data_IF_060557885354
#
_entry.id   IF_060557885354
#
_cell.length_a   1.000
_cell.length_b   1.000
_cell.length_c   1.000
_cell.angle_alpha   90.00
_cell.angle_beta   90.00
_cell.angle_gamma   90.00
#
_symmetry.space_group_name_H-M   'P 1'
#
loop_
_entity.id
_entity.type
_entity.pdbx_description
1 polymer ?
#
# COMPACT_ATOMS: atom_id res chain seq x y z
N UNK A 1 -9.65 12.37 -3.63
CA UNK A 1 -9.02 11.36 -2.86
C UNK A 1 -9.16 9.91 -3.48
N UNK A 2 -7.88 9.38 -3.45
CA UNK A 2 -7.55 7.93 -4.07
C UNK A 2 -7.54 7.31 -3.24
N UNK A 3 -8.91 5.97 -3.44
CA UNK A 3 -9.40 4.92 -2.80
C UNK A 3 -8.70 4.00 -3.55
N UNK A 4 -8.51 3.00 -3.17
CA UNK A 4 -7.66 2.15 -3.48
C UNK A 4 -8.42 0.87 -3.41
N UNK A 5 -9.50 0.10 -4.14
CA UNK A 5 -10.53 -0.18 -4.50
C UNK A 5 -12.04 1.16 -4.29
N UNK A 6 -12.70 0.91 -4.97
CA UNK A 6 -14.07 1.73 -4.52
C UNK A 6 -14.39 1.89 -3.67
N UNK A 7 -14.47 3.03 -2.66
CA UNK A 7 -15.71 3.59 -1.94
C UNK A 7 -16.64 2.97 -1.55
N UNK A 8 -17.05 2.31 -0.85
CA UNK A 8 -18.66 1.88 -0.61
C UNK A 8 -19.32 2.86 -0.44
N UNK A 9 -20.52 2.51 -0.81
CA UNK A 9 -21.76 3.53 -1.07
C UNK A 9 -21.94 4.60 -0.02
N UNK A 10 -21.69 4.20 1.74
CA UNK A 10 -21.69 5.10 2.14
C UNK A 10 -20.61 5.78 2.48
N UNK A 11 -19.90 5.56 2.39
CA UNK A 11 -18.45 6.74 2.20
C UNK A 11 -18.22 7.35 0.74
N UNK A 12 -18.78 7.23 -0.27
CA UNK A 12 -18.67 8.09 -1.42
C UNK A 12 -19.25 9.18 -1.29
N UNK A 13 -20.82 8.72 -0.53
CA UNK A 13 -21.86 9.88 -0.38
C UNK A 13 -20.90 10.76 0.85
N UNK A 14 -20.72 10.46 2.22
CA UNK A 14 -20.05 11.39 3.05
C UNK A 14 -18.83 12.46 2.51
N UNK A 15 -17.85 12.09 1.12
CA UNK A 15 -17.16 12.71 0.92
C UNK A 15 -17.77 13.61 0.07
N UNK A 16 -18.77 13.41 -0.77
CA UNK A 16 -19.63 14.32 -1.71
C UNK A 16 -20.44 15.51 -0.98
N UNK A 17 -20.86 14.92 0.21
CA UNK A 17 -21.54 15.53 0.84
C UNK A 17 -20.49 16.98 1.32
N UNK A 18 -18.82 16.58 1.79
CA UNK A 18 -18.46 17.43 2.75
C UNK A 18 -17.90 18.09 1.44
N UNK A 19 -17.52 18.44 0.23
CA UNK A 19 -17.26 19.00 -0.75
C UNK A 19 -16.14 18.13 -1.79
N UNK A 20 -15.63 16.87 -1.31
CA UNK A 20 -14.99 16.20 -1.83
C UNK A 20 -15.04 14.97 -2.97
N UNK A 21 -14.49 14.98 -4.34
CA UNK A 21 -14.26 14.28 -4.87
C UNK A 21 -13.33 12.82 -4.75
N UNK A 22 -13.78 11.89 -5.81
CA UNK A 22 -12.93 10.58 -5.42
C UNK A 22 -12.09 10.14 -6.85
N UNK A 23 -11.59 9.24 -6.29
CA UNK A 23 -10.90 8.38 -7.43
C UNK A 23 -10.71 6.77 -7.20
N UNK A 24 -11.17 6.03 -7.83
CA UNK A 24 -10.79 4.69 -7.35
C UNK A 24 -9.64 4.36 -8.66
N UNK A 25 -8.62 3.20 -7.83
CA UNK A 25 -7.86 2.86 -8.62
C UNK A 25 -8.05 0.87 -8.49
N UNK A 26 -8.56 0.26 -9.82
CA UNK A 26 -8.27 -0.53 -9.78
C UNK A 26 -6.78 -1.66 -9.94
N UNK A 27 -6.59 -1.89 -8.50
CA UNK A 27 -5.03 -2.56 -8.47
C UNK A 27 -4.80 -3.95 -8.79
N UNK A 28 -5.82 -4.56 -9.39
CA UNK A 28 -5.64 -5.67 -9.46
C UNK A 28 -5.75 -5.97 -11.46
N UNK A 29 -6.23 -4.70 -11.88
CA UNK A 29 -5.86 -4.14 -13.14
C UNK A 29 -4.44 -4.24 -13.23
N UNK A 30 -3.43 -3.34 -12.39
CA UNK A 30 -2.73 -2.92 -12.54
C UNK A 30 -1.37 -3.90 -12.02
N UNK A 31 -1.81 -4.83 -11.08
CA UNK A 31 -1.14 -5.95 -10.24
C UNK A 31 -2.21 -6.89 -9.91
N UNK A 32 -2.23 -8.01 -10.04
CA UNK A 32 -2.86 -9.08 -9.54
C UNK A 32 -2.68 -9.68 -8.35
N UNK A 33 -3.32 -9.72 -7.28
CA UNK A 33 -3.48 -10.09 -6.35
C UNK A 33 -2.83 -11.81 -6.00
N UNK A 34 -2.22 -11.83 -6.96
CA UNK A 34 -1.62 -13.56 -6.39
C UNK A 34 -0.15 -14.11 -6.88
N UNK A 35 0.98 -14.76 -6.42
CA UNK A 35 1.87 -15.10 -7.05
C UNK A 35 2.20 -15.34 -8.75
N UNK A 36 1.17 -15.73 -8.89
CA UNK A 36 1.15 -16.46 -10.65
C UNK A 36 1.17 -15.47 -11.33
N UNK A 37 0.49 -13.97 -10.63
CA UNK A 37 0.43 -12.48 -11.64
C UNK A 37 1.84 -12.03 -11.28
N UNK A 38 2.94 -12.34 -10.89
CA UNK A 38 3.74 -11.76 -11.07
C UNK A 38 4.85 -11.65 -12.18
N UNK A 39 4.41 -12.28 -13.26
CA UNK A 39 4.94 -12.42 -14.87
C UNK A 39 4.16 -11.71 -15.38
N UNK A 40 2.45 -11.10 -15.05
CA UNK A 40 1.52 -10.09 -15.41
C UNK A 40 1.35 -8.94 -14.72
N UNK A 41 0.75 -8.06 -15.02
CA UNK A 41 0.61 -6.57 -15.07
C UNK A 41 1.79 -6.09 -15.13
N UNK A 42 1.92 -4.74 -14.04
CA UNK A 42 3.26 -3.75 -14.71
C UNK A 42 4.35 -4.54 -13.97
N UNK A 43 4.34 -5.55 -13.46
CA UNK A 43 5.85 -6.16 -12.29
C UNK A 43 6.51 -6.72 -13.72
N UNK A 44 4.99 -7.50 -14.25
CA UNK A 44 5.65 -8.85 -15.51
C UNK A 44 5.91 -7.97 -17.04
N UNK A 45 5.30 -6.77 -17.04
CA UNK A 45 5.77 -5.72 -18.26
C UNK A 45 7.02 -5.24 -18.10
N UNK A 46 7.80 -4.67 -16.51
CA UNK A 46 8.83 -4.19 -16.37
C UNK A 46 10.02 -5.29 -16.40
N UNK A 47 9.36 -6.30 -16.10
CA UNK A 47 10.57 -7.44 -16.36
C UNK A 47 9.91 -8.73 -16.86
N UNK A 48 9.50 -8.37 -18.57
CA UNK A 48 9.62 -8.40 -19.59
C UNK A 48 8.90 -10.49 -19.90
N UNK A 49 7.73 -10.39 -19.01
CA UNK A 49 7.20 -11.58 -18.42
C UNK A 49 8.13 -12.74 -17.76
N UNK A 50 9.12 -11.82 -17.08
CA UNK A 50 10.41 -13.65 -16.78
C UNK A 50 9.94 -13.45 -15.32
N UNK A 51 10.15 -14.10 -14.26
CA UNK A 51 10.34 -14.31 -13.20
C UNK A 51 11.60 -12.85 -11.99
N UNK A 52 10.49 -12.78 -11.45
CA UNK A 52 11.08 -11.00 -10.60
C UNK A 52 12.50 -11.21 -10.55
N UNK A 53 13.38 -11.11 -10.11
CA UNK A 53 14.39 -10.92 -9.21
C UNK A 53 14.38 -10.55 -7.97
N UNK A 54 15.32 -10.95 -6.76
CA UNK A 54 14.90 -10.78 -5.03
C UNK A 54 14.22 -9.70 -4.89
N UNK A 55 15.35 -8.29 -5.75
CA UNK A 55 15.17 -6.81 -5.34
C UNK A 55 14.14 -6.13 -6.26
N UNK A 56 13.80 -7.07 -7.04
CA UNK A 56 11.88 -6.70 -7.55
C UNK A 56 10.63 -6.08 -6.80
N UNK A 57 10.66 -5.02 -6.99
CA UNK A 57 9.47 -4.82 -6.27
C UNK A 57 8.28 -5.63 -5.94
N UNK A 58 7.48 -5.34 -4.94
CA UNK A 58 6.35 -6.56 -4.78
C UNK A 58 4.59 -6.02 -5.12
N UNK A 59 3.94 -6.67 -5.46
CA UNK A 59 2.72 -6.19 -5.40
C UNK A 59 2.14 -5.00 -4.45
N UNK A 60 2.69 -4.52 -3.13
CA UNK A 60 1.49 -3.66 -2.63
C UNK A 60 2.25 -2.20 -3.19
N UNK A 61 3.77 -2.59 -3.62
CA UNK A 61 4.39 -1.21 -3.98
C UNK A 61 4.37 -1.36 -5.35
N UNK A 62 3.61 -1.98 -6.39
CA UNK A 62 3.20 -1.69 -7.83
C UNK A 62 1.89 -0.92 -7.54
N UNK A 63 0.61 -1.74 -6.42
CA UNK A 63 -0.23 -0.88 -6.33
C UNK A 63 -0.58 0.74 -5.38
N UNK A 64 0.98 1.14 -5.22
CA UNK A 64 1.36 2.21 -4.43
C UNK A 64 2.24 3.41 -5.52
N UNK A 65 2.59 2.38 -6.27
CA UNK A 65 2.57 3.30 -7.85
C UNK A 65 1.99 3.45 -9.04
N UNK A 66 0.49 3.06 -8.90
CA UNK A 66 -0.67 3.22 -9.35
C UNK A 66 -0.89 4.46 -8.93
N UNK A 67 -1.22 4.64 -7.25
CA UNK A 67 -1.89 5.65 -6.75
C UNK A 67 -0.96 6.45 -7.32
N UNK A 68 0.16 6.82 -7.28
CA UNK A 68 1.35 7.61 -7.38
C UNK A 68 0.98 8.52 -8.78
N UNK A 69 0.68 7.23 -10.15
CA UNK A 69 0.50 7.62 -11.04
C UNK A 69 -1.08 8.30 -11.37
N UNK A 70 -2.05 7.53 -10.22
CA UNK A 70 -3.33 8.94 -10.56
C UNK A 70 -2.93 10.11 -9.64
N UNK A 71 -1.88 10.24 -8.89
CA UNK A 71 -1.87 11.71 -8.44
C UNK A 71 -1.37 12.26 -9.58
N UNK A 72 -0.91 12.06 -10.53
CA UNK A 72 -0.31 12.53 -11.99
C UNK A 72 -1.27 13.20 -12.85
N UNK A 73 -2.09 12.38 -12.97
CA UNK A 73 -3.50 12.60 -14.00
C UNK A 73 -4.27 13.38 -12.58
N UNK A 74 -4.15 13.22 -11.49
CA UNK A 74 -5.22 14.36 -10.80
C UNK A 74 -4.57 15.93 -10.65
N UNK A 75 -3.19 15.46 -10.81
CA UNK A 75 -2.53 17.19 -11.45
C UNK A 75 -2.83 17.78 -11.86
N UNK A 76 -3.24 16.91 -13.34
CA UNK A 76 -3.37 17.90 -14.29
C UNK A 76 -4.93 18.02 -14.93
N UNK A 77 -5.87 17.97 -14.03
CA UNK A 77 -7.70 18.01 -13.76
C UNK A 77 -7.60 19.85 -13.23
N UNK A 78 -8.19 20.48 -14.24
CA UNK A 78 -8.65 21.92 -13.46
C UNK A 78 -9.63 21.70 -12.64
N UNK A 79 -10.73 20.78 -12.27
CA UNK A 79 -11.58 20.60 -11.70
C UNK A 79 -10.99 20.34 -9.76
N UNK A 80 -9.34 20.26 -10.25
CA UNK A 80 -9.24 18.89 -8.96
C UNK A 80 -7.75 19.92 -7.77
N UNK A 81 -8.28 20.41 -6.79
CA UNK A 81 -6.89 20.84 -5.61
C UNK A 81 -5.33 20.05 -5.93
N UNK A 82 -4.95 20.22 -6.49
CA UNK A 82 -3.41 19.54 -6.65
C UNK A 82 -2.94 19.65 -5.01
N UNK A 83 -2.94 20.44 -4.17
CA UNK A 83 -2.79 20.52 -3.10
C UNK A 83 -3.12 19.76 -1.73
N UNK A 84 -4.34 19.70 -2.11
CA UNK A 84 -5.59 18.67 -1.24
C UNK A 84 -5.76 17.01 -1.85
N UNK A 85 -4.68 16.54 -2.57
CA UNK A 85 -5.19 15.38 -2.83
C UNK A 85 -4.61 14.27 -1.48
N UNK A 86 -5.49 13.74 -1.22
CA UNK A 86 -5.69 12.57 0.31
C UNK A 86 -5.69 10.78 -0.39
N UNK A 87 -5.19 10.05 0.01
CA UNK A 87 -5.39 8.59 0.01
C UNK A 87 -5.72 7.61 0.80
N UNK A 88 -6.92 6.81 0.27
CA UNK A 88 -6.93 6.00 1.94
C UNK A 88 -7.08 4.44 1.64
N UNK A 89 -7.25 3.67 2.18
CA UNK A 89 -7.22 2.35 2.14
C UNK A 89 -7.34 1.33 3.31
N UNK A 90 -7.84 0.01 3.03
CA UNK A 90 -8.01 -0.92 4.28
C UNK A 90 -7.47 -2.20 4.20
N UNK A 91 -7.00 -2.92 5.07
CA UNK A 91 -6.34 -3.98 4.76
C UNK A 91 -5.03 -4.36 4.12
N UNK A 92 -4.80 -5.04 3.12
CA UNK A 92 -3.85 -4.91 2.36
C UNK A 92 -3.70 -4.02 1.53
N UNK A 93 -4.86 -3.07 1.31
CA UNK A 93 -4.80 -1.80 0.36
C UNK A 93 -4.52 -0.60 1.30
N UNK A 94 -4.58 -1.08 2.89
CA UNK A 94 -4.30 0.08 3.58
C UNK A 94 -2.17 0.34 3.71
N UNK A 95 -2.35 -1.04 3.63
CA UNK A 95 -0.19 -1.24 2.98
C UNK A 95 -0.22 -0.34 2.16
N UNK A 96 -0.68 -0.69 0.92
CA UNK A 96 -0.20 0.07 -0.20
C UNK A 96 -0.09 1.92 -0.09
N UNK A 97 -1.41 2.04 0.66
CA UNK A 97 -2.05 3.61 0.83
C UNK A 97 -0.88 4.20 1.97
N UNK A 98 -0.33 3.29 2.52
CA UNK A 98 0.73 4.25 3.71
C UNK A 98 1.98 3.84 2.35
N UNK A 99 2.14 2.85 1.84
CA UNK A 99 3.52 3.02 0.80
C UNK A 99 3.07 4.32 0.31
N UNK A 100 2.26 4.62 -0.43
CA UNK A 100 2.46 5.67 -1.54
C UNK A 100 2.43 6.86 -1.09
N UNK A 101 1.53 7.15 0.29
CA UNK A 101 1.84 8.17 1.13
C UNK A 101 3.26 8.55 1.48
N UNK A 102 3.79 7.08 2.12
CA UNK A 102 5.43 7.91 2.55
C UNK A 102 5.94 8.52 1.51
N UNK A 103 5.87 7.46 -0.23
CA UNK A 103 6.85 7.77 -0.73
C UNK A 103 6.37 8.68 -2.20
N UNK A 104 5.18 9.06 -1.96
CA UNK A 104 5.17 10.63 -2.68
C UNK A 104 4.36 11.70 -1.99
N UNK A 105 5.34 12.67 -1.55
CA UNK A 105 5.18 14.14 -0.78
C UNK A 105 4.04 14.85 -1.34
N UNK A 106 3.69 14.65 -2.38
CA UNK A 106 2.38 15.31 -2.97
C UNK A 106 0.88 14.85 -2.40
N UNK A 107 1.01 14.20 -1.97
CA UNK A 107 -0.15 13.40 -1.10
C UNK A 107 0.04 14.01 -0.06
N UNK A 108 -1.23 14.59 0.87
CA UNK A 108 -1.23 15.88 1.65
C UNK A 108 -1.36 15.01 2.56
N UNK A 109 -2.83 14.04 2.62
CA UNK A 109 -3.35 13.33 3.84
C UNK A 109 -3.25 11.80 3.82
N UNK A 110 -3.44 10.88 4.79
CA UNK A 110 -3.26 9.12 4.72
C UNK A 110 -4.58 9.20 5.53
N UNK A 111 -5.37 8.23 4.83
CA UNK A 111 -6.56 7.42 5.82
C UNK A 111 -5.98 5.79 5.73
N UNK A 112 -5.05 5.19 6.74
CA UNK A 112 -5.40 3.97 6.69
C UNK A 112 -5.34 3.07 7.51
N UNK A 113 -6.28 2.35 7.01
CA UNK A 113 -7.70 1.43 7.88
C UNK A 113 -7.11 0.37 7.87
N UNK A 114 -7.02 -0.15 9.31
CA UNK A 114 -6.45 -1.67 9.51
C UNK A 114 -5.48 -2.38 8.90
N UNK A 115 -4.82 -1.78 8.45
CA UNK A 115 -3.30 -2.47 7.47
C UNK A 115 -2.39 -3.44 8.35
N UNK A 116 -2.61 -3.54 9.43
CA UNK A 116 -1.81 -4.71 9.96
C UNK A 116 -0.36 -4.78 9.42
N UNK A 117 0.33 -5.89 10.10
CA UNK A 117 1.59 -6.52 9.56
C UNK A 117 2.42 -6.14 8.29
N UNK A 118 3.48 -5.49 7.77
CA UNK A 118 3.80 -4.65 6.76
C UNK A 118 2.79 -3.61 6.41
N UNK A 119 1.91 -3.07 7.63
CA UNK A 119 1.45 -2.26 6.91
C UNK A 119 1.98 -0.92 8.24
N UNK A 120 1.08 -0.67 9.08
CA UNK A 120 1.37 0.03 10.34
C UNK A 120 1.43 -0.77 11.64
N UNK A 121 1.25 -2.02 11.15
CA UNK A 121 1.95 -2.36 12.86
C UNK A 121 3.24 -2.90 12.72
N UNK A 122 3.43 -2.98 13.78
CA UNK A 122 5.24 -3.26 14.01
C UNK A 122 5.25 -4.66 14.04
N UNK A 123 6.68 -4.81 12.88
CA UNK A 123 7.10 -6.28 12.72
C UNK A 123 7.45 -6.59 13.93
N UNK A 124 8.34 -6.27 14.82
CA UNK A 124 8.94 -6.58 16.32
C UNK A 124 7.67 -6.96 17.23
N UNK A 125 6.68 -6.30 17.19
CA UNK A 125 5.42 -6.89 17.70
C UNK A 125 4.64 -8.06 17.46
N UNK A 126 4.87 -9.41 18.24
CA UNK A 126 4.46 -10.40 18.48
C UNK A 126 2.62 -10.84 18.70
N UNK A 127 2.36 -10.07 17.84
CA UNK A 127 0.21 -10.52 17.82
C UNK A 127 -0.45 -10.10 16.64
N UNK A 128 -1.09 -11.30 16.75
CA UNK A 128 -2.13 -11.40 15.46
C UNK A 128 -0.78 -12.18 13.95
N UNK A 129 -0.84 -11.30 12.72
CA UNK A 129 -0.28 -11.75 11.77
C UNK A 129 0.92 -11.42 12.03
N UNK A 130 1.62 -12.69 11.34
CA UNK A 130 3.20 -12.79 11.53
C UNK A 130 4.01 -12.70 10.15
N UNK A 131 5.53 -12.78 10.58
CA UNK A 131 6.66 -12.43 9.09
C UNK A 131 5.89 -13.98 8.22
N UNK A 132 5.84 -14.94 8.95
CA UNK A 132 5.55 -16.19 8.31
C UNK A 132 4.16 -16.34 7.57
N UNK A 133 3.07 -15.74 7.94
CA UNK A 133 2.16 -15.64 7.05
C UNK A 133 2.28 -14.40 6.00
N UNK A 134 3.01 -13.73 5.94
CA UNK A 134 3.68 -12.86 4.97
C UNK A 134 4.21 -13.10 3.90
N UNK A 135 5.06 -14.41 4.22
CA UNK A 135 5.75 -15.30 3.28
C UNK A 135 5.50 -16.37 2.85
N UNK A 136 4.18 -16.94 3.33
CA UNK A 136 3.17 -17.83 2.45
C UNK A 136 3.23 -17.65 1.48
N UNK A 137 2.49 -18.96 0.86
CA UNK A 137 2.34 -19.00 -0.76
C UNK A 137 0.86 -17.88 -0.69
N UNK A 138 0.34 -17.48 0.00
CA UNK A 138 -0.81 -16.88 0.03
C UNK A 138 -0.46 -14.82 -0.01
N UNK A 139 0.69 -14.92 0.13
CA UNK A 139 1.09 -13.66 0.47
C UNK A 139 2.67 -12.71 -0.03
N UNK A 140 3.30 -13.82 -0.38
CA UNK A 140 4.47 -13.26 -0.59
C UNK A 140 4.94 -12.61 -1.40
N UNK A 141 4.26 -12.17 -2.48
CA UNK A 141 3.44 -11.65 -3.38
C UNK A 141 4.04 -10.49 -3.52
N UNK A 142 3.60 -9.94 -2.36
CA UNK A 142 3.13 -8.25 -1.63
C UNK A 142 4.48 -7.94 -1.63
N UNK A 143 5.77 -8.19 -0.87
CA UNK A 143 6.96 -7.57 -0.85
C UNK A 143 8.04 -8.27 -1.99
N UNK A 144 9.25 -7.57 -1.96
CA UNK A 144 10.17 -7.76 -2.60
C UNK A 144 10.47 -9.63 -2.32
N UNK A 145 11.09 -10.12 -2.67
CA UNK A 145 11.48 -11.58 -2.63
C UNK A 145 13.10 -11.08 -1.36
N UNK A 146 13.63 -10.61 -1.22
CA UNK A 146 15.08 -10.28 -0.11
C UNK A 146 13.67 -10.25 1.15
N UNK A 147 13.00 -9.57 1.66
CA UNK A 147 11.89 -9.68 2.52
C UNK A 147 11.94 -11.03 2.98
N UNK A 148 11.56 -11.78 2.01
CA UNK A 148 10.95 -13.64 2.38
C UNK A 148 11.85 -14.08 3.39
N UNK A 149 13.29 -13.48 3.74
CA UNK A 149 14.77 -14.08 4.18
C UNK A 149 14.28 -13.82 5.73
N UNK A 150 13.47 -12.96 6.20
CA UNK A 150 13.22 -12.84 7.88
C UNK A 150 12.28 -13.39 8.11
N UNK A 151 11.40 -14.51 7.44
CA UNK A 151 10.36 -15.52 7.64
C UNK A 151 11.43 -16.85 7.90
N UNK A 152 12.56 -16.74 7.08
CA UNK A 152 13.21 -18.03 7.23
C UNK A 152 13.83 -18.73 8.72
N UNK A 153 14.25 -19.94 8.52
CA UNK A 153 14.57 -20.72 9.84
C UNK A 153 15.59 -19.88 10.59
N UNK A 154 15.51 -19.41 11.81
CA UNK A 154 17.00 -18.82 12.65
C UNK A 154 16.80 -17.35 12.44
N UNK A 155 15.77 -16.35 11.93
CA UNK A 155 15.44 -15.44 11.42
C UNK A 155 14.13 -15.02 11.81
N UNK A 156 14.13 -13.74 12.66
CA UNK A 156 12.91 -12.88 13.50
C UNK A 156 12.52 -11.39 12.86
N UNK A 157 11.72 -11.08 13.48
CA UNK A 157 11.57 -9.61 13.29
C UNK A 157 12.93 -8.50 13.88
N UNK A 158 13.39 -9.08 14.83
CA UNK A 158 14.38 -8.09 15.46
C UNK A 158 15.55 -7.76 14.49
N UNK A 159 15.75 -8.87 13.18
CA UNK A 159 16.84 -9.25 11.93
C UNK A 159 16.45 -7.77 10.68
N UNK A 160 15.43 -7.26 11.01
CA UNK A 160 15.12 -6.56 10.16
C UNK A 160 15.62 -4.69 10.27
N UNK A 161 16.30 -4.50 9.25
CA UNK A 161 16.73 -3.22 9.76
C UNK A 161 16.08 -1.97 9.76
N UNK A 162 14.33 -1.72 9.57
CA UNK A 162 13.41 -1.17 9.56
C UNK A 162 12.51 -1.78 10.65
N UNK A 163 11.87 -0.46 11.28
CA UNK A 163 10.15 -1.56 11.63
C UNK A 163 9.10 -0.28 10.87
N UNK A 164 8.04 -0.86 10.95
CA UNK A 164 6.81 0.04 10.93
C UNK A 164 6.49 1.46 10.85
N UNK A 165 7.04 2.00 12.08
CA UNK A 165 6.84 3.36 12.57
C UNK A 165 7.80 4.47 11.64
N UNK A 166 9.12 3.52 11.42
CA UNK A 166 10.19 4.53 10.51
C UNK A 166 9.27 4.48 9.45
N UNK A 167 8.67 3.78 8.49
CA UNK A 167 7.99 4.09 7.36
C UNK A 167 6.77 4.74 7.73
N UNK A 168 5.90 5.15 8.98
CA UNK A 168 5.29 6.54 9.41
C UNK A 168 5.72 7.68 9.48
N UNK A 169 7.12 7.11 9.71
CA UNK A 169 7.84 8.72 9.69
C UNK A 169 8.45 9.26 8.67
N UNK A 170 8.35 8.68 7.42
CA UNK A 170 8.53 9.42 6.21
C UNK A 170 7.33 10.03 5.96
N UNK A 171 6.27 9.92 6.54
CA UNK A 171 5.02 10.59 6.29
C UNK A 171 5.33 12.10 6.60
N UNK A 172 5.78 12.53 7.49
CA UNK A 172 5.76 13.70 8.31
C UNK A 172 6.95 14.77 7.33
N UNK A 173 5.84 16.21 7.23
CA UNK A 173 5.30 16.85 8.16
C UNK A 173 3.21 16.29 7.89
N UNK A 174 3.10 15.94 6.88
CA UNK A 174 1.87 15.64 6.40
C UNK A 174 0.90 14.78 7.30
N UNK A 175 -0.06 14.92 7.08
CA UNK A 175 -1.46 14.36 8.28
C UNK A 175 -1.35 12.42 7.70
N UNK A 176 -1.58 11.75 8.72
CA UNK A 176 -1.97 10.59 8.14
C UNK A 176 -2.92 10.51 9.77
N UNK A 177 -3.82 9.60 9.27
CA UNK A 177 -4.84 8.65 10.18
C UNK A 177 -4.68 6.98 10.44
N UNK A 178 -4.00 6.64 11.27
CA UNK A 178 -4.13 5.17 11.55
C UNK A 178 -5.25 4.48 12.21
N UNK A 179 -6.27 4.00 11.40
CA UNK A 179 -7.41 3.70 12.15
C UNK A 179 -7.44 1.70 12.33
N UNK A 180 -8.52 1.72 13.19
CA UNK A 180 -8.65 0.37 14.09
C UNK A 180 -9.77 0.06 13.98
N UNK A 181 -10.37 -1.50 13.94
CA UNK A 181 -11.45 -1.67 14.75
C UNK A 181 -11.28 -1.88 16.30
N UNK A 182 -12.32 -2.16 16.94
CA UNK A 182 -11.95 -2.56 18.36
C UNK A 182 -12.95 -4.33 18.27
N UNK A 183 -12.75 -4.94 18.81
CA UNK A 183 -13.72 -6.46 19.30
C UNK A 183 -14.46 -6.10 20.33
#
# INVERSE_FOLDING_TARGET
>A
CIAVGPPTEPAAEQLLKRGWGFASVDYDAVQPDNGAGLVKGIIGLTNRGRPRKMDTWGVLRAWAWAINRTVDFLQTDPAINPHQIGVMGHSRDGKAALLALAYDPRIAVGYISSSGKGGADLYRRNYGENLGSLASSDEFQWFDGKFLRYASPGYTANELPVDSDELIALVAPRAYFIGAGSL
#
